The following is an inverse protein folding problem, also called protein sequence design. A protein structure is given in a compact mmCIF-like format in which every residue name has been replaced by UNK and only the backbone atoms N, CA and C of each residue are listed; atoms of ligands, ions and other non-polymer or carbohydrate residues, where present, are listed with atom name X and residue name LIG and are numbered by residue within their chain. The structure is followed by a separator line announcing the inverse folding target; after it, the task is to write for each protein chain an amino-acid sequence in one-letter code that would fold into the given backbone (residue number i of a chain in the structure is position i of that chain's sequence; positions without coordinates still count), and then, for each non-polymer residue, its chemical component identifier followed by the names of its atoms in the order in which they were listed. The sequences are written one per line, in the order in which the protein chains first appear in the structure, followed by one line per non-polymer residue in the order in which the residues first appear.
data_IF_053336297682
#
_entry.id   IF_053336297682
#
_cell.length_a   1.000
_cell.length_b   1.000
_cell.length_c   1.000
_cell.angle_alpha   90.00
_cell.angle_beta   90.00
_cell.angle_gamma   90.00
#
_symmetry.space_group_name_H-M   'P 1'
#
loop_
_entity.id
_entity.type
_entity.pdbx_description
1 polymer ?
#
# COMPACT_ATOMS: atom_id res chain seq x y z
N UNK A 1 27.20 3.96 -3.88
CA UNK A 1 26.30 4.67 -2.58
C UNK A 1 24.81 5.25 -3.79
N UNK A 2 24.00 4.11 -3.65
CA UNK A 2 22.47 4.08 -3.73
C UNK A 2 21.95 4.98 -2.60
N UNK A 3 21.51 6.06 -2.88
CA UNK A 3 20.27 7.32 -1.74
C UNK A 3 19.10 6.29 -2.23
N UNK A 4 18.57 5.64 -1.97
CA UNK A 4 17.18 5.20 -1.90
C UNK A 4 16.23 6.47 -1.09
N UNK A 5 16.18 7.05 -1.93
CA UNK A 5 14.90 7.97 -1.73
C UNK A 5 14.71 8.68 -2.18
N UNK A 6 13.50 8.78 -3.37
CA UNK A 6 12.97 9.85 -3.93
C UNK A 6 10.96 9.52 -3.51
N UNK A 7 10.47 8.41 -3.79
CA UNK A 7 9.26 7.92 -3.45
C UNK A 7 9.23 6.86 -2.84
N UNK A 8 8.64 6.48 -1.88
CA UNK A 8 8.55 4.90 -1.44
C UNK A 8 6.82 4.80 -1.98
N UNK A 9 6.51 4.36 -3.37
CA UNK A 9 5.33 4.13 -3.18
C UNK A 9 4.47 3.67 -2.41
N UNK A 10 3.31 4.54 -2.25
CA UNK A 10 2.16 4.17 -0.89
C UNK A 10 1.05 3.40 -1.60
N UNK A 11 0.31 2.40 -1.17
CA UNK A 11 -0.96 2.43 -2.28
C UNK A 11 -1.75 2.69 -1.41
N UNK A 12 -2.58 3.90 -2.13
CA UNK A 12 -3.96 4.37 -1.44
C UNK A 12 -5.41 3.95 -2.30
N UNK A 13 -6.18 4.19 -1.36
CA UNK A 13 -7.38 4.34 -1.99
C UNK A 13 -8.60 4.99 -1.89
N UNK A 14 -8.93 5.30 -2.86
CA UNK A 14 -10.19 6.30 -2.77
C UNK A 14 -11.89 5.68 -3.18
N UNK A 15 -13.04 5.88 -2.56
CA UNK A 15 -14.04 5.83 -2.97
C UNK A 15 -14.46 7.07 -3.88
N UNK A 16 -14.89 6.84 -5.04
CA UNK A 16 -15.48 7.79 -5.54
C UNK A 16 -16.36 7.88 -5.75
N UNK A 17 -17.51 7.25 -4.80
CA UNK A 17 -18.71 7.63 -4.94
C UNK A 17 -19.32 8.90 -3.80
N UNK A 18 -17.98 9.10 -2.98
CA UNK A 18 -18.26 9.83 -2.01
C UNK A 18 -17.15 10.68 -2.12
N UNK A 19 -17.44 12.47 -1.40
CA UNK A 19 -15.91 13.02 -1.55
C UNK A 19 -15.31 12.89 -0.59
N UNK A 20 -14.55 12.30 -0.24
CA UNK A 20 -13.03 12.02 0.69
C UNK A 20 -11.88 12.14 -0.24
N UNK A 21 -11.12 12.50 1.38
CA UNK A 21 -9.64 12.37 0.91
C UNK A 21 -9.02 10.43 0.80
N UNK A 22 -8.25 10.10 -0.23
CA UNK A 22 -7.43 9.09 -0.75
C UNK A 22 -7.24 8.60 0.69
N UNK A 23 -7.47 7.31 1.53
CA UNK A 23 -6.82 6.82 2.83
C UNK A 23 -5.76 6.15 2.35
N UNK A 24 -4.41 5.95 3.06
CA UNK A 24 -3.01 5.30 3.17
C UNK A 24 -3.54 3.65 3.78
N UNK A 25 -3.02 2.97 2.92
CA UNK A 25 -2.83 1.66 3.57
C UNK A 25 -1.83 1.32 3.53
N UNK A 26 -0.67 1.72 3.22
CA UNK A 26 0.62 0.54 3.86
C UNK A 26 1.53 2.35 4.07
N UNK A 27 2.62 1.84 5.31
CA UNK A 27 3.23 2.97 5.61
C UNK A 27 4.56 2.40 6.51
N UNK A 28 5.33 1.94 5.51
CA UNK A 28 6.68 1.26 6.00
C UNK A 28 7.90 2.20 4.74
N UNK A 29 9.07 1.37 5.59
CA UNK A 29 10.40 1.77 4.59
C UNK A 29 10.62 0.70 3.43
N UNK A 30 9.66 -0.13 3.04
CA UNK A 30 9.60 -1.12 1.88
C UNK A 30 8.52 -0.54 0.95
N UNK A 31 9.13 -1.28 -0.63
CA UNK A 31 8.63 -0.47 -1.64
C UNK A 31 7.36 -1.56 -1.66
N UNK A 32 6.22 -1.10 -1.74
CA UNK A 32 4.88 -1.38 -2.41
C UNK A 32 4.39 -0.81 -3.60
N UNK A 33 4.10 -1.72 -4.58
CA UNK A 33 4.21 -1.92 -6.08
C UNK A 33 3.24 -2.49 -6.63
N UNK A 34 2.80 -2.30 -7.73
CA UNK A 34 1.44 -3.14 -9.01
C UNK A 34 0.36 -3.62 -8.18
N UNK A 35 -0.25 -2.99 -7.46
CA UNK A 35 -1.78 -3.48 -6.63
C UNK A 35 -2.49 -3.70 -7.94
N UNK A 36 -3.55 -4.79 -7.55
CA UNK A 36 -4.91 -5.38 -8.18
C UNK A 36 -5.74 -5.32 -7.05
N UNK A 37 -7.03 -5.15 -7.75
CA UNK A 37 -8.24 -5.49 -6.91
C UNK A 37 -8.68 -6.99 -7.35
N UNK A 38 -8.83 -8.07 -6.55
CA UNK A 38 -9.57 -9.14 -6.64
C UNK A 38 -10.30 -9.25 -5.09
N UNK A 39 -11.86 -9.18 -5.81
CA UNK A 39 -13.09 -9.11 -4.67
C UNK A 39 -12.73 -7.88 -4.01
N UNK A 40 -12.68 -8.22 -2.38
CA UNK A 40 -12.55 -7.20 -1.20
C UNK A 40 -10.92 -7.28 -0.93
N UNK A 41 -10.15 -8.12 -1.68
CA UNK A 41 -8.37 -7.52 -1.15
C UNK A 41 -7.86 -7.23 -2.35
N UNK A 42 -6.77 -6.39 -2.06
CA UNK A 42 -5.74 -5.91 -2.61
C UNK A 42 -4.68 -6.58 -2.36
N UNK A 43 -4.22 -7.18 -3.91
CA UNK A 43 -2.89 -7.64 -4.00
C UNK A 43 -1.52 -7.02 -4.47
N UNK A 44 -0.19 -6.98 -4.07
CA UNK A 44 0.66 -5.96 -4.20
C UNK A 44 1.78 -7.09 -4.62
N UNK A 45 2.85 -6.68 -5.00
CA UNK A 45 4.35 -7.25 -4.29
C UNK A 45 5.07 -5.88 -3.27
N UNK A 46 5.45 -6.78 -2.61
CA UNK A 46 6.45 -5.71 -1.41
C UNK A 46 7.60 -6.24 -1.25
N UNK A 47 8.60 -5.64 -1.17
CA UNK A 47 9.66 -6.19 -0.35
C UNK A 47 9.83 -6.18 1.33
N UNK A 48 9.39 -6.04 1.91
CA UNK A 48 8.89 -5.84 3.61
C UNK A 48 10.21 -7.11 4.48
N UNK A 49 9.92 -8.04 4.27
CA UNK A 49 11.07 -9.28 4.58
C UNK A 49 12.46 -9.58 3.84
N UNK A 50 12.48 -8.33 3.10
CA UNK A 50 13.91 -8.31 2.44
C UNK A 50 14.08 -8.81 1.08
N UNK A 51 13.16 -9.07 0.14
CA UNK A 51 12.80 -9.94 -1.14
C UNK A 51 11.73 -9.97 -1.37
N UNK A 52 11.14 -9.52 -2.61
CA UNK A 52 9.99 -8.96 -3.30
C UNK A 52 8.97 -10.30 -3.49
N UNK A 53 8.02 -10.14 -2.75
CA UNK A 53 6.65 -11.18 -2.26
C UNK A 53 5.75 -10.66 -2.84
N UNK A 54 4.81 -11.44 -2.92
CA UNK A 54 3.30 -11.25 -3.47
C UNK A 54 2.40 -11.05 -2.28
N UNK A 55 1.88 -10.13 -1.65
CA UNK A 55 0.96 -9.83 -0.49
C UNK A 55 -0.30 -10.11 -0.62
N UNK A 56 -1.29 -10.27 0.09
CA UNK A 56 -2.38 -9.64 -0.52
C UNK A 56 -3.08 -8.83 1.47
N UNK A 57 -4.18 -7.96 1.41
CA UNK A 57 -4.36 -7.27 2.52
C UNK A 57 -6.23 -7.13 1.76
N UNK A 58 -6.96 -6.68 3.46
CA UNK A 58 -8.42 -6.88 3.19
C UNK A 58 -8.19 -4.47 3.02
N UNK A 59 -8.51 -3.83 2.45
CA UNK A 59 -9.01 -2.16 2.86
C UNK A 59 -8.96 -2.27 3.62
N UNK A 60 -8.85 -1.03 4.32
CA UNK A 60 -9.32 -0.69 5.67
C UNK A 60 -9.79 0.93 5.48
N UNK A 61 -10.24 1.72 6.25
CA UNK A 61 -10.75 3.00 6.70
C UNK A 61 -9.53 3.37 7.10
N UNK A 62 -8.35 2.85 6.74
CA UNK A 62 -7.23 3.99 7.73
C UNK A 62 -6.76 4.16 9.11
N UNK A 63 -7.75 3.18 9.96
CA UNK A 63 -8.66 3.13 11.17
C UNK A 63 -7.03 2.35 11.55
N UNK A 64 -6.85 1.25 11.05
CA UNK A 64 -5.61 0.46 11.41
C UNK A 64 -3.67 0.71 11.53
N UNK A 65 -3.79 1.38 10.78
CA UNK A 65 -2.39 2.21 10.41
C UNK A 65 -2.08 2.62 11.91
N UNK A 66 -0.96 1.80 11.95
CA UNK A 66 -0.12 2.64 13.57
C UNK A 66 1.41 2.67 13.39
N UNK A 67 1.91 4.19 13.98
CA UNK A 67 2.95 4.34 13.44
C UNK A 67 3.60 3.29 13.99
#
# INVERSE_FOLDING_TARGET
MFLEREDNPEIFVIDISVKQEPIRLTDNESIEHSPIWKENKIIFISNSDGDSDIYSMTPSDGSNQKD
#
